data_IF_471076686100
#
_entry.id   IF_471076686100
#
_cell.length_a   1.000
_cell.length_b   1.000
_cell.length_c   1.000
_cell.angle_alpha   90.00
_cell.angle_beta   90.00
_cell.angle_gamma   90.00
#
_symmetry.space_group_name_H-M   'P 1'
#
loop_
_entity.id
_entity.type
_entity.pdbx_description
1 polymer ?
#
# COMPACT_ATOMS: atom_id res chain seq x y z
N UNK A 1 64.47 -45.19 -10.19
CA UNK A 1 63.32 -44.27 -10.91
C UNK A 1 62.38 -44.78 -11.54
N UNK A 2 61.08 -44.86 -10.30
CA UNK A 2 59.96 -45.00 -10.73
C UNK A 2 59.14 -44.21 -11.26
N UNK A 3 58.08 -44.39 -12.45
CA UNK A 3 57.05 -43.92 -13.15
C UNK A 3 56.71 -42.79 -12.24
N UNK A 4 56.29 -42.62 -10.93
CA UNK A 4 55.52 -41.94 -9.56
C UNK A 4 56.55 -40.29 -9.68
N UNK A 5 58.05 -40.21 -10.31
CA UNK A 5 58.75 -39.25 -9.77
C UNK A 5 59.00 -38.16 -11.25
N UNK A 6 58.19 -38.74 -11.92
CA UNK A 6 57.68 -38.08 -13.35
C UNK A 6 56.67 -37.11 -13.36
N UNK A 7 55.69 -37.21 -12.42
CA UNK A 7 54.25 -36.53 -12.71
C UNK A 7 54.08 -35.42 -11.76
N UNK A 8 55.40 -34.64 -11.32
CA UNK A 8 55.26 -33.24 -10.70
C UNK A 8 55.59 -32.59 -10.76
N UNK A 9 55.61 -31.74 -12.31
CA UNK A 9 55.97 -30.62 -13.42
C UNK A 9 54.43 -29.72 -13.01
N UNK A 10 54.47 -28.53 -12.39
CA UNK A 10 53.51 -27.48 -12.82
C UNK A 10 52.18 -27.25 -12.34
N UNK A 11 51.98 -27.94 -11.21
CA UNK A 11 50.52 -27.39 -10.84
C UNK A 11 50.91 -25.89 -10.20
N UNK A 12 50.83 -24.87 -10.85
CA UNK A 12 50.79 -23.38 -10.11
C UNK A 12 49.70 -23.46 -9.00
N UNK A 13 50.79 -23.12 -7.64
CA UNK A 13 49.42 -23.25 -6.60
C UNK A 13 49.29 -21.48 -6.73
N UNK A 14 47.20 -21.17 -6.67
CA UNK A 14 47.39 -19.70 -6.72
C UNK A 14 48.04 -19.24 -5.49
N UNK A 15 48.45 -18.26 -6.00
CA UNK A 15 49.34 -17.13 -4.59
C UNK A 15 48.57 -16.54 -3.47
N UNK A 16 48.67 -16.84 -2.42
CA UNK A 16 47.42 -16.35 -1.42
C UNK A 16 48.06 -15.25 -1.06
N UNK A 17 47.50 -13.97 -2.39
CA UNK A 17 47.69 -12.58 -2.21
C UNK A 17 46.40 -11.84 -2.26
N UNK A 18 46.33 -10.99 -1.68
CA UNK A 18 45.14 -10.16 -1.52
C UNK A 18 44.87 -9.18 -0.08
N UNK A 19 43.77 -8.36 -0.19
CA UNK A 19 44.01 -7.59 1.52
C UNK A 19 42.69 -8.72 1.88
N UNK A 20 43.10 -8.43 3.10
CA UNK A 20 42.09 -9.10 4.49
C UNK A 20 41.14 -8.57 4.32
N UNK A 21 39.80 -9.11 4.26
CA UNK A 21 38.48 -7.73 4.23
C UNK A 21 38.01 -8.64 5.36
N UNK A 22 37.95 -9.98 6.06
CA UNK A 22 37.58 -10.54 7.45
C UNK A 22 37.12 -9.21 8.36
N UNK A 23 36.31 -8.98 8.86
CA UNK A 23 36.03 -8.27 10.30
C UNK A 23 36.78 -8.40 11.45
N UNK A 24 37.49 -9.69 11.79
CA UNK A 24 38.77 -10.19 12.49
C UNK A 24 40.10 -10.02 12.08
N UNK A 25 40.07 -9.23 10.74
CA UNK A 25 41.40 -9.87 10.22
C UNK A 25 42.42 -10.47 10.18
N UNK A 26 41.62 -12.08 10.29
CA UNK A 26 42.51 -13.53 10.49
C UNK A 26 43.09 -13.63 9.03
N UNK A 27 43.36 -13.12 8.13
CA UNK A 27 43.18 -13.62 6.59
C UNK A 27 42.40 -15.09 6.49
N UNK A 28 41.01 -15.01 6.95
CA UNK A 28 40.08 -16.07 6.73
C UNK A 28 39.37 -15.63 4.81
N UNK A 29 39.70 -14.16 4.56
CA UNK A 29 39.29 -14.52 3.38
C UNK A 29 39.61 -12.87 2.77
N UNK A 30 40.74 -13.52 1.64
CA UNK A 30 41.84 -12.41 0.86
C UNK A 30 41.44 -11.94 -0.10
N UNK A 31 40.69 -10.74 -0.76
CA UNK A 31 40.11 -10.14 -2.02
C UNK A 31 41.61 -9.69 -3.00
N UNK A 32 41.65 -9.49 -4.01
CA UNK A 32 41.98 -9.32 -5.20
C UNK A 32 41.53 -8.79 -6.41
N UNK A 33 41.43 -7.47 -6.57
CA UNK A 33 40.49 -6.67 -7.70
C UNK A 33 41.62 -7.10 -8.22
N UNK A 34 40.93 -7.86 -9.72
CA UNK A 34 41.40 -7.42 -10.94
C UNK A 34 40.50 -7.07 -12.47
N UNK A 35 39.14 -6.02 -11.97
CA UNK A 35 38.84 -5.15 -12.85
C UNK A 35 37.71 -4.09 -11.71
N UNK A 36 38.53 -3.20 -11.58
CA UNK A 36 37.52 -2.71 -11.12
C UNK A 36 36.21 -2.00 -11.74
N UNK A 37 34.62 -2.34 -10.45
CA UNK A 37 33.48 -1.67 -10.86
C UNK A 37 33.74 -0.44 -11.29
N UNK A 38 32.11 0.17 -11.29
CA UNK A 38 31.96 1.48 -11.28
C UNK A 38 30.61 2.07 -10.19
N UNK A 39 30.47 3.29 -10.20
CA UNK A 39 29.80 3.64 -8.80
C UNK A 39 30.26 3.46 -7.91
N UNK A 40 29.66 4.15 -6.40
CA UNK A 40 29.96 4.55 -5.31
C UNK A 40 29.15 3.54 -4.05
N UNK A 41 28.19 2.73 -4.59
CA UNK A 41 27.34 2.31 -3.87
C UNK A 41 28.00 0.81 -4.03
N UNK A 42 27.39 -0.17 -3.07
CA UNK A 42 28.15 -1.01 -2.88
C UNK A 42 26.84 -2.25 -2.41
N UNK A 43 26.77 -3.21 -2.36
CA UNK A 43 25.29 -4.25 -1.83
C UNK A 43 25.26 -4.15 -0.56
N UNK A 44 24.26 -3.88 0.61
CA UNK A 44 23.88 -4.22 1.27
C UNK A 44 23.51 -5.56 1.85
N UNK A 45 22.86 -5.81 3.16
CA UNK A 45 22.63 -7.02 3.52
C UNK A 45 21.21 -6.98 3.31
N UNK A 46 20.75 -8.20 2.60
CA UNK A 46 19.55 -8.16 2.41
C UNK A 46 19.30 -7.78 0.79
N UNK A 47 19.93 -7.49 0.26
CA UNK A 47 19.95 -7.08 -1.49
C UNK A 47 20.17 -8.35 -2.08
N UNK A 48 19.10 -8.81 -3.25
CA UNK A 48 19.64 -9.70 -4.60
C UNK A 48 20.81 -9.41 -4.96
N UNK A 49 21.82 -9.99 -5.43
CA UNK A 49 22.71 -9.93 -6.23
C UNK A 49 23.00 -11.09 -7.15
N UNK A 50 23.70 -10.28 -8.07
CA UNK A 50 23.62 -11.09 -9.46
C UNK A 50 25.08 -11.39 -9.78
N UNK A 51 25.35 -12.56 -10.00
CA UNK A 51 27.28 -12.72 -10.18
C UNK A 51 27.36 -13.50 -11.28
N UNK A 52 28.19 -13.80 -12.03
CA UNK A 52 28.86 -14.64 -12.83
C UNK A 52 30.39 -15.29 -11.57
N UNK A 53 30.56 -16.15 -11.52
CA UNK A 53 31.53 -17.05 -10.71
C UNK A 53 31.87 -18.09 -11.33
N UNK A 54 33.60 -18.58 -10.94
CA UNK A 54 34.15 -19.47 -11.33
C UNK A 54 35.18 -20.39 -10.20
N UNK A 55 34.91 -21.30 -9.67
CA UNK A 55 35.29 -22.05 -8.32
C UNK A 55 36.35 -22.84 -8.71
N UNK A 56 37.43 -22.64 -8.15
CA UNK A 56 38.96 -23.45 -7.90
C UNK A 56 39.12 -23.92 -6.38
N UNK A 57 39.99 -25.21 -6.89
CA UNK A 57 40.89 -25.39 -5.51
C UNK A 57 41.97 -24.94 -5.43
N UNK A 58 42.53 -24.58 -4.63
CA UNK A 58 43.98 -24.03 -4.39
C UNK A 58 44.81 -24.50 -5.57
N UNK A 59 45.14 -25.46 -5.85
CA UNK A 59 45.78 -26.59 -6.65
C UNK A 59 45.31 -25.76 -8.20
N UNK A 60 43.99 -25.47 -8.66
CA UNK A 60 43.66 -24.91 -9.72
C UNK A 60 41.95 -25.99 -10.30
N UNK A 61 42.38 -26.74 -9.44
CA UNK A 61 40.97 -27.75 -9.59
C UNK A 61 39.72 -27.18 -9.96
N UNK A 62 39.17 -26.76 -11.45
CA UNK A 62 37.68 -26.35 -11.25
C UNK A 62 36.75 -27.58 -10.64
N UNK A 63 35.58 -26.79 -10.20
CA UNK A 63 34.44 -27.56 -9.20
C UNK A 63 33.16 -26.97 -9.59
N UNK A 64 33.13 -25.79 -9.79
CA UNK A 64 31.90 -25.29 -10.40
C UNK A 64 31.95 -23.92 -10.94
N UNK A 65 30.93 -23.75 -11.74
CA UNK A 65 31.56 -22.26 -12.42
C UNK A 65 29.25 -21.57 -12.90
N UNK A 66 29.09 -20.72 -12.77
CA UNK A 66 27.73 -20.06 -13.34
C UNK A 66 28.14 -20.19 -15.09
N UNK A 67 29.56 -19.71 -15.50
CA UNK A 67 29.38 -19.43 -16.84
C UNK A 67 29.28 -20.70 -17.62
N UNK A 68 29.91 -21.89 -17.34
CA UNK A 68 29.42 -22.76 -18.06
C UNK A 68 28.23 -23.19 -18.07
N UNK A 69 27.28 -22.64 -17.27
CA UNK A 69 25.86 -22.69 -17.26
C UNK A 69 24.47 -21.65 -18.16
N UNK A 70 25.67 -20.90 -18.48
CA UNK A 70 25.39 -19.77 -19.25
C UNK A 70 24.39 -18.71 -18.31
N UNK A 71 24.45 -18.60 -17.42
CA UNK A 71 23.18 -18.11 -16.68
C UNK A 71 23.89 -17.20 -14.96
N UNK A 72 23.87 -16.22 -14.88
CA UNK A 72 24.18 -15.36 -13.66
C UNK A 72 23.50 -16.07 -12.53
N UNK A 73 24.07 -16.43 -11.95
CA UNK A 73 23.71 -16.67 -10.05
C UNK A 73 23.41 -15.67 -9.37
N UNK A 74 22.07 -15.77 -8.95
CA UNK A 74 21.69 -14.60 -7.81
C UNK A 74 20.81 -15.31 -6.61
N UNK A 75 21.64 -14.72 -5.69
CA UNK A 75 21.19 -14.91 -4.07
C UNK A 75 21.15 -13.43 -3.41
N UNK A 76 20.65 -13.70 -1.74
CA UNK A 76 20.75 -12.40 -0.98
C UNK A 76 21.68 -12.28 -0.03
N UNK A 77 21.88 -11.37 -0.21
CA UNK A 77 23.26 -11.28 0.92
C UNK A 77 23.09 -11.21 1.54
N UNK A 78 24.39 -11.57 3.08
CA UNK A 78 23.92 -11.53 4.03
C UNK A 78 22.97 -12.47 4.81
N UNK A 79 21.92 -13.51 4.25
CA UNK A 79 21.23 -14.04 4.70
C UNK A 79 21.33 -15.54 4.97
N UNK A 80 22.93 -15.93 4.46
CA UNK A 80 23.53 -17.23 4.75
C UNK A 80 22.82 -18.38 3.52
N UNK A 81 22.77 -17.69 2.64
CA UNK A 81 22.45 -18.42 0.90
C UNK A 81 23.62 -19.08 0.30
N UNK A 82 24.57 -18.15 0.86
CA UNK A 82 26.38 -19.09 0.07
C UNK A 82 27.14 -19.19 1.55
N UNK A 83 27.94 -19.24 1.10
CA UNK A 83 29.33 -19.47 2.42
C UNK A 83 29.66 -17.84 2.51
N UNK A 84 30.36 -18.09 3.94
CA UNK A 84 30.52 -16.97 4.59
C UNK A 84 31.57 -16.08 3.76
N UNK A 85 32.31 -16.56 3.44
CA UNK A 85 33.46 -16.23 2.38
C UNK A 85 32.25 -14.88 1.75
N UNK A 86 31.63 -15.65 0.89
CA UNK A 86 30.76 -14.48 -0.48
C UNK A 86 30.00 -13.60 0.33
N UNK A 87 29.29 -13.89 1.46
CA UNK A 87 28.86 -12.76 2.52
C UNK A 87 29.54 -11.49 2.42
N UNK A 88 30.96 -11.71 3.21
CA UNK A 88 31.87 -11.13 3.15
C UNK A 88 32.30 -10.16 2.02
N UNK A 89 32.48 -11.18 0.79
CA UNK A 89 33.11 -10.59 -0.56
C UNK A 89 32.52 -10.21 -1.22
N UNK A 90 31.67 -10.16 -1.69
CA UNK A 90 30.57 -9.48 -2.45
C UNK A 90 29.95 -8.34 -1.37
N UNK A 91 29.78 -7.99 -0.45
CA UNK A 91 29.09 -6.66 0.00
C UNK A 91 30.27 -5.69 -0.42
N UNK A 92 31.72 -5.95 -0.83
CA UNK A 92 32.60 -4.93 -1.03
C UNK A 92 32.96 -5.17 -2.18
N UNK A 93 32.10 -5.28 -3.20
CA UNK A 93 32.08 -5.30 -4.66
C UNK A 93 31.42 -4.34 -5.04
N UNK A 94 32.10 -3.11 -6.12
CA UNK A 94 31.09 -2.55 -6.67
C UNK A 94 30.74 -3.64 -8.64
N UNK A 95 29.30 -2.09 -8.78
CA UNK A 95 28.67 -3.00 -10.09
C UNK A 95 29.90 -2.95 -11.52
N UNK A 96 30.29 -3.98 -11.68
CA UNK A 96 30.99 -4.43 -12.58
C UNK A 96 32.18 -4.59 -12.08
N UNK A 97 32.48 -5.12 -11.24
CA UNK A 97 34.30 -5.34 -10.46
C UNK A 97 33.82 -6.81 -10.67
N UNK A 98 35.49 -7.51 -11.32
CA UNK A 98 35.53 -8.67 -10.91
C UNK A 98 37.10 -9.07 -10.37
N UNK A 99 36.46 -10.14 -9.34
CA UNK A 99 37.51 -9.76 -7.68
C UNK A 99 37.64 -11.51 -7.61
N UNK A 100 39.11 -11.74 -7.24
CA UNK A 100 39.56 -13.38 -6.60
C UNK A 100 39.67 -13.03 -5.26
N UNK A 101 38.80 -14.11 -4.90
CA UNK A 101 38.49 -14.40 -3.23
C UNK A 101 39.38 -15.69 -2.82
N UNK A 102 40.22 -15.61 -1.93
CA UNK A 102 40.73 -16.76 -1.20
C UNK A 102 39.87 -17.12 -0.24
N UNK A 103 39.68 -18.11 0.17
CA UNK A 103 38.58 -18.47 1.32
C UNK A 103 39.11 -19.51 2.18
N UNK A 104 39.32 -19.42 3.30
CA UNK A 104 39.76 -20.41 4.21
C UNK A 104 38.75 -21.18 5.01
N UNK A 105 38.62 -22.40 5.15
CA UNK A 105 37.79 -23.45 5.45
C UNK A 105 37.14 -23.11 6.46
N UNK A 106 37.35 -22.37 7.20
CA UNK A 106 36.59 -21.44 8.42
C UNK A 106 35.40 -20.52 7.64
N UNK A 107 35.83 -20.32 6.96
CA UNK A 107 34.86 -19.29 6.15
C UNK A 107 33.75 -19.95 4.64
N UNK A 108 34.05 -20.80 4.33
CA UNK A 108 33.93 -21.66 3.57
C UNK A 108 32.96 -23.01 4.10
N UNK A 109 33.45 -24.46 3.92
CA UNK A 109 32.66 -26.06 3.95
C UNK A 109 32.95 -26.50 5.45
N UNK A 110 34.45 -25.80 6.10
CA UNK A 110 34.84 -25.99 7.22
C UNK A 110 35.44 -27.80 7.00
N UNK A 111 35.84 -28.82 8.30
CA UNK A 111 36.10 -29.89 8.14
C UNK A 111 35.55 -30.96 7.91
N UNK A 112 33.92 -30.73 7.32
CA UNK A 112 33.62 -31.67 6.67
C UNK A 112 33.23 -31.59 5.16
N UNK A 113 34.12 -30.53 4.39
CA UNK A 113 33.99 -30.28 2.92
C UNK A 113 32.56 -30.48 2.58
N UNK A 114 32.55 -30.47 1.04
CA UNK A 114 31.17 -30.59 0.57
C UNK A 114 31.71 -32.12 -0.97
N UNK A 115 31.51 -33.34 -0.54
CA UNK A 115 32.32 -34.49 -1.26
C UNK A 115 31.36 -34.61 -2.22
N UNK A 116 31.61 -34.89 -3.42
CA UNK A 116 32.98 -35.71 -3.72
C UNK A 116 33.34 -34.29 -4.35
N UNK A 117 33.00 -33.20 -4.16
CA UNK A 117 33.91 -32.29 -5.19
C UNK A 117 34.82 -31.27 -4.25
N UNK A 118 34.33 -31.08 -3.18
CA UNK A 118 35.17 -30.11 -2.26
C UNK A 118 35.47 -30.96 -0.63
N UNK A 119 36.95 -31.42 -0.50
CA UNK A 119 37.66 -32.33 0.46
C UNK A 119 37.38 -31.52 1.94
N UNK A 120 37.60 -32.16 2.89
CA UNK A 120 37.55 -31.78 4.23
C UNK A 120 38.70 -30.43 4.33
N UNK A 121 38.75 -29.44 4.51
CA UNK A 121 39.40 -28.06 5.25
C UNK A 121 40.29 -27.71 3.48
N UNK A 122 39.24 -27.83 3.19
CA UNK A 122 39.74 -27.04 1.05
C UNK A 122 40.03 -25.51 2.02
N UNK A 123 40.85 -25.56 1.33
CA UNK A 123 40.98 -23.56 0.90
C UNK A 123 40.05 -23.46 -0.80
N UNK A 124 39.42 -22.40 -0.75
CA UNK A 124 38.67 -22.51 -2.11
C UNK A 124 39.16 -20.91 -2.73
N UNK A 125 39.16 -21.15 -3.91
CA UNK A 125 39.34 -19.97 -4.57
C UNK A 125 38.08 -19.43 -6.02
N UNK A 126 37.75 -18.45 -5.80
CA UNK A 126 36.36 -17.91 -6.70
C UNK A 126 36.90 -17.07 -7.10
N UNK A 127 36.94 -16.63 -8.56
CA UNK A 127 36.98 -15.50 -9.09
C UNK A 127 35.24 -15.13 -9.71
N UNK A 128 35.06 -13.88 -9.01
CA UNK A 128 33.47 -13.34 -8.65
C UNK A 128 33.15 -11.77 -9.66
N UNK A 129 32.46 -12.19 -10.63
CA UNK A 129 32.07 -11.16 -11.42
C UNK A 129 30.50 -10.35 -10.62
N UNK A 130 30.98 -8.79 -10.39
CA UNK A 130 29.35 -8.32 -9.55
C UNK A 130 28.57 -7.91 -10.91
N UNK A 131 27.42 -7.93 -11.20
CA UNK A 131 26.80 -7.28 -12.31
C UNK A 131 25.99 -6.40 -12.37
N UNK A 132 24.76 -6.63 -11.23
CA UNK A 132 23.42 -6.08 -10.59
C UNK A 132 23.31 -6.48 -9.21
N UNK A 133 22.60 -5.23 -8.36
CA UNK A 133 22.42 -5.46 -7.10
C UNK A 133 20.83 -4.91 -6.59
N UNK A 134 19.63 -5.13 -6.43
CA UNK A 134 18.76 -4.75 -6.09
C UNK A 134 18.69 -4.59 -4.73
N UNK A 135 17.68 -3.95 -4.25
CA UNK A 135 16.86 -3.90 -2.84
C UNK A 135 15.76 -5.15 -2.70
N UNK A 136 15.27 -5.14 -1.54
CA UNK A 136 13.64 -5.95 -1.81
C UNK A 136 13.00 -5.14 -2.18
N UNK A 137 12.03 -5.39 -2.75
CA UNK A 137 10.79 -4.79 -3.29
C UNK A 137 9.92 -5.39 -2.41
N UNK A 138 9.15 -4.25 -1.19
CA UNK A 138 8.30 -4.91 -0.49
C UNK A 138 6.80 -4.54 -0.50
N UNK A 139 6.82 -4.47 -2.17
CA UNK A 139 5.11 -4.37 -2.79
C UNK A 139 4.79 -5.29 -2.81
N UNK A 140 3.15 -5.86 -2.30
CA UNK A 140 2.16 -6.59 -3.09
C UNK A 140 2.32 -7.34 -4.46
N UNK A 141 2.46 -6.43 -5.13
CA UNK A 141 2.43 -6.60 -6.41
C UNK A 141 4.02 -6.41 -7.00
N UNK A 142 4.86 -6.40 -6.31
CA UNK A 142 6.38 -6.91 -7.36
C UNK A 142 6.24 -5.24 -7.80
N UNK A 143 5.84 -4.49 -7.79
CA UNK A 143 6.11 -3.08 -9.00
C UNK A 143 7.04 -2.42 -9.09
N UNK A 144 7.93 -2.77 -8.02
CA UNK A 144 9.18 -1.77 -7.54
C UNK A 144 9.02 -0.28 -6.81
N UNK A 145 7.90 -0.21 -6.46
CA UNK A 145 7.00 0.82 -6.18
C UNK A 145 7.89 1.20 -4.49
N UNK A 146 8.28 0.24 -3.86
CA UNK A 146 9.31 0.50 -2.65
C UNK A 146 10.03 -0.37 -2.11
N UNK A 147 11.78 0.00 -2.63
CA UNK A 147 12.45 -0.79 -2.46
C UNK A 147 13.24 -0.68 -1.24
N UNK A 148 13.78 -1.47 0.10
CA UNK A 148 14.15 -1.53 0.97
C UNK A 148 15.56 -1.76 0.92
N UNK A 149 16.32 -1.18 1.66
CA UNK A 149 17.68 -2.04 1.89
C UNK A 149 18.34 -1.13 3.23
N UNK A 150 18.49 -2.71 3.52
CA UNK A 150 18.62 -2.79 5.81
C UNK A 150 20.03 -1.75 5.94
N UNK A 151 20.05 -1.28 6.08
CA UNK A 151 21.27 -0.53 6.77
C UNK A 151 22.06 -1.50 8.52
N UNK A 152 20.94 -1.31 9.23
CA UNK A 152 21.35 -2.08 10.51
C UNK A 152 20.29 -2.92 10.77
N UNK A 153 20.46 -4.82 10.99
CA UNK A 153 19.38 -5.41 10.71
C UNK A 153 18.69 -5.26 12.47
N UNK A 154 17.29 -5.30 11.98
CA UNK A 154 16.53 -5.70 13.41
C UNK A 154 16.30 -6.71 14.12
N UNK A 155 15.55 -6.93 15.49
CA UNK A 155 15.79 -8.03 16.06
C UNK A 155 14.36 -8.54 16.24
N UNK A 156 14.17 -10.12 16.86
CA UNK A 156 12.76 -10.95 16.45
C UNK A 156 12.50 -10.90 15.03
N UNK A 157 11.14 -11.41 15.21
CA UNK A 157 10.60 -11.74 13.70
C UNK A 157 9.26 -10.85 13.67
N UNK A 158 8.63 -10.23 14.71
CA UNK A 158 7.50 -10.02 14.30
C UNK A 158 7.77 -8.42 13.77
N UNK A 159 6.67 -8.25 13.19
CA UNK A 159 6.49 -6.87 12.36
C UNK A 159 5.18 -6.11 13.04
N UNK A 160 5.53 -4.70 12.74
CA UNK A 160 3.93 -3.89 12.80
C UNK A 160 3.00 -4.05 11.96
N UNK A 161 1.84 -4.10 12.67
CA UNK A 161 0.30 -3.75 11.46
C UNK A 161 -0.22 -3.13 11.56
N UNK A 162 -1.00 -2.92 10.80
CA UNK A 162 -1.94 -1.75 10.50
C UNK A 162 -3.02 -1.45 11.87
N UNK A 163 -2.26 -0.16 12.46
CA UNK A 163 -2.93 0.11 13.65
C UNK A 163 -1.73 -0.05 14.93
N UNK A 164 -0.80 -0.53 14.62
CA UNK A 164 -0.10 -0.47 15.35
C UNK A 164 0.72 1.12 15.88
N UNK A 165 1.14 0.56 16.85
CA UNK A 165 1.68 1.89 18.11
C UNK A 165 3.34 1.66 17.48
N UNK A 166 3.84 3.11 17.07
CA UNK A 166 5.29 2.82 16.23
C UNK A 166 5.70 3.96 16.63
N UNK A 167 6.99 3.17 17.75
CA UNK A 167 8.18 5.10 18.03
C UNK A 167 9.25 4.88 16.52
N UNK A 168 9.10 6.04 15.70
CA UNK A 168 10.26 5.69 14.79
C UNK A 168 11.66 7.17 14.77
N UNK A 169 12.51 6.85 13.86
CA UNK A 169 13.09 8.05 13.51
C UNK A 169 12.94 8.02 11.78
N UNK A 170 12.50 9.16 11.32
CA UNK A 170 11.98 9.15 9.85
C UNK A 170 12.84 10.39 9.38
N UNK A 171 13.93 10.15 8.39
CA UNK A 171 14.41 11.10 7.66
C UNK A 171 14.33 11.36 6.20
N UNK A 172 13.48 11.95 5.48
CA UNK A 172 13.34 12.23 4.17
C UNK A 172 14.04 13.24 3.66
N UNK A 173 14.66 12.27 2.64
CA UNK A 173 15.64 13.05 1.35
C UNK A 173 15.12 13.14 0.13
N UNK A 174 15.62 13.90 -0.78
CA UNK A 174 15.40 14.29 -2.42
C UNK A 174 16.05 14.76 -2.23
N UNK A 175 17.24 14.14 -3.98
CA UNK A 175 18.28 14.65 -4.62
C UNK A 175 18.94 15.02 -3.67
N UNK A 176 19.35 14.38 -2.50
CA UNK A 176 20.70 14.62 -1.44
C UNK A 176 19.86 15.79 -0.57
N UNK A 177 19.10 16.49 -0.69
CA UNK A 177 18.65 17.02 -0.20
C UNK A 177 17.08 16.83 1.27
N UNK A 178 17.74 16.93 2.54
CA UNK A 178 16.94 16.69 3.62
C UNK A 178 15.84 17.91 3.67
N UNK A 179 14.45 17.14 3.38
CA UNK A 179 13.29 17.82 3.24
C UNK A 179 12.37 17.55 4.64
N UNK A 180 12.48 16.36 5.40
CA UNK A 180 11.90 16.15 6.64
C UNK A 180 12.59 15.03 7.31
N UNK A 181 12.52 15.67 8.32
CA UNK A 181 13.26 15.04 9.82
C UNK A 181 12.92 15.17 11.06
N UNK A 182 12.14 13.92 11.65
CA UNK A 182 11.41 14.10 12.96
C UNK A 182 11.44 12.59 13.22
N UNK A 183 11.79 12.52 14.98
CA UNK A 183 11.06 11.59 16.11
C UNK A 183 9.21 11.37 16.13
N UNK A 184 8.77 10.39 15.80
CA UNK A 184 7.27 10.48 15.65
C UNK A 184 7.26 9.38 16.77
N UNK A 185 5.75 9.35 17.41
CA UNK A 185 5.02 8.20 18.15
C UNK A 185 3.86 8.09 17.07
N UNK A 186 3.45 7.42 16.71
CA UNK A 186 2.24 7.17 16.04
C UNK A 186 1.59 6.54 15.50
N UNK A 187 0.09 6.15 15.24
CA UNK A 187 -0.57 4.50 15.01
C UNK A 187 0.16 4.53 13.70
N UNK A 188 0.08 3.19 12.76
CA UNK A 188 0.30 2.80 11.75
C UNK A 188 -1.33 3.05 10.89
N UNK A 189 -1.28 3.77 9.73
CA UNK A 189 -2.76 3.56 9.20
C UNK A 189 -2.66 5.78 9.49
N UNK A 190 -1.59 6.24 10.18
CA UNK A 190 -2.25 7.75 10.46
C UNK A 190 -1.02 8.59 10.10
N UNK A 191 0.03 8.01 9.10
CA UNK A 191 0.91 8.94 8.59
C UNK A 191 1.01 10.37 8.24
N UNK A 192 -0.43 10.28 6.93
CA UNK A 192 -0.86 11.85 6.66
C UNK A 192 -0.81 12.51 7.47
N UNK A 193 -1.07 12.22 8.72
CA UNK A 193 -1.26 13.46 9.97
C UNK A 193 0.29 14.38 10.09
N UNK A 194 1.32 13.36 9.87
CA UNK A 194 2.51 13.87 9.94
C UNK A 194 3.12 14.57 8.89
N UNK A 195 2.31 14.42 7.75
CA UNK A 195 3.13 14.82 6.56
C UNK A 195 4.14 12.80 6.04
N UNK A 196 3.53 12.33 6.00
CA UNK A 196 4.20 11.28 5.91
C UNK A 196 3.51 10.73 4.59
N UNK A 197 3.86 10.18 3.44
CA UNK A 197 3.03 9.23 2.62
C UNK A 197 3.09 7.77 2.81
N UNK A 198 2.52 7.21 2.38
CA UNK A 198 1.49 6.00 2.32
C UNK A 198 2.97 4.52 2.27
N UNK A 199 3.53 5.03 1.62
CA UNK A 199 5.10 4.28 1.19
C UNK A 199 6.23 4.34 2.56
N UNK A 200 6.12 5.00 3.49
CA UNK A 200 6.76 5.14 4.18
C UNK A 200 6.27 4.29 5.47
N UNK A 201 4.62 4.45 5.68
CA UNK A 201 3.37 3.12 6.37
C UNK A 201 4.04 2.21 6.45
N UNK A 202 4.04 1.70 4.84
CA UNK A 202 4.35 0.12 4.43
C UNK A 202 5.93 -0.61 4.70
N UNK A 203 6.44 0.54 4.41
CA UNK A 203 7.91 0.53 4.76
C UNK A 203 8.15 0.31 6.50
N UNK A 204 7.30 0.78 7.41
CA UNK A 204 7.57 0.46 8.63
C UNK A 204 6.74 -0.48 9.10
N UNK A 205 5.53 -1.35 8.84
CA UNK A 205 5.36 -2.53 8.72
C UNK A 205 6.82 -3.73 8.02
N UNK A 206 7.20 -3.24 7.15
CA UNK A 206 7.94 -4.68 6.95
C UNK A 206 9.33 -4.43 8.16
N UNK A 207 9.18 -3.87 8.12
CA UNK A 207 10.27 -3.64 9.31
C UNK A 207 10.07 -4.42 10.77
N UNK A 208 11.24 -4.84 11.08
CA UNK A 208 11.70 -5.36 12.53
C UNK A 208 12.47 -4.61 13.55
N UNK A 209 12.03 -4.80 15.10
CA UNK A 209 12.47 -4.15 15.62
C UNK A 209 13.79 -3.69 15.89
N UNK A 210 14.32 -2.38 16.09
CA UNK A 210 15.79 -2.02 16.07
C UNK A 210 16.39 -1.87 14.54
N UNK A 211 15.48 -2.04 13.65
CA UNK A 211 15.66 -2.11 12.17
C UNK A 211 16.04 -0.58 11.61
N UNK A 212 17.08 -0.15 11.13
CA UNK A 212 17.61 0.43 10.31
C UNK A 212 17.40 0.28 8.96
N UNK A 213 16.62 1.29 7.85
CA UNK A 213 16.81 0.79 6.35
C UNK A 213 16.74 1.99 5.87
N UNK A 214 16.68 2.01 4.24
CA UNK A 214 17.00 3.09 3.07
C UNK A 214 15.68 2.51 2.54
N UNK A 215 14.97 3.43 2.40
CA UNK A 215 13.54 2.87 1.40
C UNK A 215 13.35 3.92 0.01
N UNK A 216 13.59 3.75 -1.03
CA UNK A 216 13.25 4.26 -2.18
C UNK A 216 11.52 4.05 -2.81
N UNK A 217 11.32 5.18 -2.70
CA UNK A 217 9.57 5.32 -2.36
C UNK A 217 9.14 6.16 -4.28
N UNK A 218 8.39 5.63 -4.81
CA UNK A 218 8.07 5.79 -6.14
C UNK A 218 6.69 6.52 -5.85
N UNK A 219 6.65 7.56 -6.72
CA UNK A 219 5.38 8.58 -6.78
C UNK A 219 3.52 7.76 -6.43
N UNK A 220 4.02 6.71 -6.72
CA UNK A 220 2.49 5.86 -6.43
C UNK A 220 2.37 5.33 -5.30
N UNK A 221 3.26 5.34 -4.41
CA UNK A 221 3.45 5.24 -2.80
C UNK A 221 4.21 6.66 -1.96
N UNK A 222 4.14 7.28 -2.53
CA UNK A 222 5.09 8.68 -2.32
C UNK A 222 3.79 9.87 -2.40
N UNK A 223 4.18 11.19 -2.53
CA UNK A 223 2.79 11.85 -2.34
C UNK A 223 2.11 12.43 -4.17
N UNK A 224 2.77 11.25 -4.69
CA UNK A 224 1.69 10.82 -5.85
C UNK A 224 2.25 12.27 -6.85
N UNK A 225 0.90 12.73 -8.01
CA UNK A 225 1.45 13.79 -8.84
C UNK A 225 0.97 14.86 -8.42
N UNK A 226 0.57 15.10 -6.82
CA UNK A 226 -0.28 16.54 -6.38
C UNK A 226 1.91 16.79 -5.78
N UNK A 227 2.55 15.71 -5.29
CA UNK A 227 3.64 16.61 -4.82
C UNK A 227 3.33 17.29 -3.48
N UNK A 228 3.63 17.39 -2.83
CA UNK A 228 3.82 18.39 -1.22
C UNK A 228 4.61 19.89 -1.31
N UNK A 229 4.01 20.81 -0.99
CA UNK A 229 4.36 22.08 -0.91
C UNK A 229 4.87 22.75 -0.18
N UNK A 230 4.51 21.78 0.87
CA UNK A 230 4.62 22.50 2.38
C UNK A 230 6.14 21.91 2.59
N UNK A 231 6.73 20.90 2.03
CA UNK A 231 7.98 20.51 2.18
C UNK A 231 8.83 20.33 0.76
N UNK A 232 8.31 21.14 0.15
CA UNK A 232 8.86 21.42 -1.04
C UNK A 232 9.15 20.08 -1.90
N UNK A 233 8.34 19.26 -1.91
CA UNK A 233 8.45 17.97 -3.11
C UNK A 233 7.29 18.20 -3.79
N UNK A 234 8.14 18.22 -5.47
CA UNK A 234 7.79 18.24 -6.56
C UNK A 234 6.60 17.11 -6.93
N UNK A 235 5.83 17.44 -7.71
CA UNK A 235 4.89 16.18 -8.50
C UNK A 235 5.62 14.83 -8.89
N UNK A 236 5.34 14.01 -8.91
CA UNK A 236 6.11 12.64 -9.46
C UNK A 236 7.21 12.61 -8.45
N UNK A 237 7.96 13.00 -7.71
CA UNK A 237 9.15 12.63 -7.09
C UNK A 237 9.04 11.02 -6.56
N UNK A 238 10.05 10.57 -6.62
CA UNK A 238 10.83 9.51 -6.10
C UNK A 238 11.54 10.09 -4.80
N UNK A 239 10.58 9.55 -3.56
CA UNK A 239 11.70 10.38 -2.18
C UNK A 239 12.80 9.17 -1.81
N UNK A 240 13.91 9.33 -0.74
CA UNK A 240 14.44 8.71 -0.53
C UNK A 240 13.80 8.56 1.37
N UNK A 241 13.36 7.75 1.80
CA UNK A 241 13.74 7.47 3.10
C UNK A 241 14.72 6.63 4.01
N UNK A 242 15.27 7.12 4.73
CA UNK A 242 15.78 6.68 6.10
C UNK A 242 14.93 7.04 7.46
N UNK A 243 14.70 5.22 7.51
CA UNK A 243 13.85 4.62 8.72
C UNK A 243 14.63 3.77 9.78
N UNK A 244 14.03 4.69 11.21
CA UNK A 244 14.70 3.34 12.24
C UNK A 244 13.68 3.41 13.09
N UNK A 245 13.21 2.08 13.04
CA UNK A 245 12.01 1.28 13.43
C UNK A 245 12.62 1.01 15.15
N UNK A 246 12.40 2.00 16.51
CA UNK A 246 13.29 2.04 17.52
C UNK A 246 11.70 1.16 18.16
N UNK A 247 11.02 0.79 18.37
CA UNK A 247 9.84 0.26 19.13
C UNK A 247 8.55 0.13 18.41
N UNK A 248 7.64 -0.82 18.81
CA UNK A 248 6.62 -1.13 18.47
C UNK A 248 5.54 -1.70 19.39
N UNK A 249 4.53 -1.57 19.18
CA UNK A 249 3.19 -2.59 19.75
C UNK A 249 2.16 -2.73 18.78
N UNK A 250 2.03 -4.27 18.42
CA UNK A 250 0.99 -4.28 17.23
C UNK A 250 -0.21 -4.29 18.16
N UNK A 251 -1.57 -3.77 16.89
CA UNK A 251 -2.85 -3.87 17.35
C UNK A 251 -3.37 -5.26 17.33
N UNK A 252 -4.22 -5.50 18.19
CA UNK A 252 -4.84 -6.68 18.30
C UNK A 252 -6.18 -7.00 17.27
N UNK A 253 -5.81 -8.51 16.54
CA UNK A 253 -6.69 -8.38 15.26
C UNK A 253 -7.47 -8.66 16.00
N UNK A 254 -8.94 -8.84 15.27
CA UNK A 254 -10.37 -9.09 15.38
C UNK A 254 -10.50 -10.32 16.44
N UNK A 255 -9.72 -11.67 15.82
CA UNK A 255 -10.09 -12.69 16.42
C UNK A 255 -8.56 -13.10 17.60
N UNK A 256 -7.81 -12.24 17.60
CA UNK A 256 -7.29 -12.50 18.95
C UNK A 256 -7.81 -11.75 20.33
N UNK A 257 -9.14 -11.24 20.43
CA UNK A 257 -9.93 -10.90 21.46
C UNK A 257 -10.91 -11.56 21.94
N UNK A 258 -11.21 -12.33 22.76
CA UNK A 258 -12.33 -12.30 23.13
C UNK A 258 -13.64 -11.42 23.40
N UNK A 259 -15.18 -11.63 23.20
CA UNK A 259 -16.04 -10.53 23.28
C UNK A 259 -15.99 -9.42 25.06
N UNK A 260 -15.57 -10.48 25.60
CA UNK A 260 -15.30 -8.88 26.92
C UNK A 260 -14.24 -7.74 26.22
N UNK A 261 -13.26 -8.42 26.12
CA UNK A 261 -11.88 -7.48 25.31
C UNK A 261 -12.36 -6.61 24.22
N UNK A 262 -12.96 -7.49 23.44
CA UNK A 262 -13.51 -6.41 22.55
C UNK A 262 -14.27 -5.25 22.94
N UNK A 263 -15.21 -5.62 24.31
CA UNK A 263 -16.11 -4.70 24.62
C UNK A 263 -15.63 -3.48 25.21
N UNK A 264 -14.48 -3.80 25.85
CA UNK A 264 -13.55 -2.73 26.96
C UNK A 264 -13.07 -2.13 25.67
N UNK A 265 -11.90 -2.73 24.76
CA UNK A 265 -11.23 -1.92 23.88
C UNK A 265 -12.07 -1.12 22.79
N UNK A 266 -13.18 -1.40 22.63
CA UNK A 266 -14.45 -0.79 21.95
C UNK A 266 -14.64 0.92 22.84
N UNK A 267 -14.72 0.98 23.80
CA UNK A 267 -15.08 1.90 24.67
C UNK A 267 -13.72 3.11 24.42
N UNK A 268 -12.70 2.24 24.73
CA UNK A 268 -11.36 3.06 24.41
C UNK A 268 -11.06 3.52 22.64
N UNK A 269 -11.12 2.61 22.24
CA UNK A 269 -11.13 3.23 21.08
C UNK A 269 -12.16 4.60 20.65
N UNK A 270 -13.17 4.33 20.97
CA UNK A 270 -14.26 5.40 20.64
C UNK A 270 -14.08 6.33 21.44
N UNK A 271 -13.55 6.49 22.84
CA UNK A 271 -13.00 7.86 23.49
C UNK A 271 -11.83 8.38 22.87
N UNK A 272 -10.95 7.78 21.68
CA UNK A 272 -9.68 8.48 21.12
C UNK A 272 -10.44 8.70 20.08
N UNK A 273 -11.13 8.35 19.71
CA UNK A 273 -11.92 8.81 17.99
C UNK A 273 -12.66 10.39 18.70
N UNK A 274 -13.27 10.22 19.50
CA UNK A 274 -14.13 11.35 20.60
C UNK A 274 -13.05 12.64 20.57
N UNK A 275 -11.93 12.12 20.90
CA UNK A 275 -10.66 13.29 21.04
C UNK A 275 -10.10 13.90 19.88
N UNK A 276 -9.84 13.09 18.87
CA UNK A 276 -9.40 13.43 17.39
C UNK A 276 -10.77 14.02 16.78
N UNK A 277 -12.32 14.08 17.22
CA UNK A 277 -13.40 14.41 16.23
C UNK A 277 -13.01 15.84 16.98
N UNK A 278 -12.79 16.31 18.27
CA UNK A 278 -12.67 17.29 18.90
C UNK A 278 -11.36 17.91 18.38
N UNK A 279 -10.35 17.54 17.80
CA UNK A 279 -9.36 18.19 17.22
C UNK A 279 -9.19 18.44 15.93
N UNK A 280 -10.54 18.20 15.29
CA UNK A 280 -10.71 18.09 14.19
C UNK A 280 -10.02 17.24 13.11
N UNK A 281 -9.34 16.45 13.92
CA UNK A 281 -8.74 15.14 13.06
C UNK A 281 -10.06 14.13 12.30
N UNK A 282 -11.15 14.77 11.24
CA UNK A 282 -11.93 13.82 11.14
C UNK A 282 -11.87 12.51 10.78
N UNK A 283 -10.56 12.28 9.66
CA UNK A 283 -10.23 10.87 9.14
C UNK A 283 -9.68 9.97 10.50
N UNK A 284 -8.63 10.50 11.20
CA UNK A 284 -8.50 9.67 12.41
C UNK A 284 -9.28 9.42 13.53
N UNK A 285 -10.38 10.18 13.44
CA UNK A 285 -11.44 9.78 14.11
C UNK A 285 -12.16 8.55 13.63
N UNK A 286 -12.66 9.09 12.22
CA UNK A 286 -13.02 7.75 11.30
C UNK A 286 -12.26 6.18 11.45
N UNK A 287 -11.24 6.44 11.98
CA UNK A 287 -10.49 4.88 11.76
C UNK A 287 -10.41 4.35 12.76
N UNK A 288 -10.60 5.20 14.20
CA UNK A 288 -11.34 4.24 15.25
C UNK A 288 -12.42 4.06 15.28
N UNK A 289 -13.47 4.57 15.22
CA UNK A 289 -14.80 4.01 14.92
C UNK A 289 -14.92 2.77 14.07
N UNK A 290 -14.36 3.06 12.99
CA UNK A 290 -14.51 1.60 12.18
C UNK A 290 -13.75 0.62 12.92
N UNK A 291 -13.14 0.67 13.72
CA UNK A 291 -12.48 -0.54 14.34
C UNK A 291 -13.48 -1.19 15.63
N UNK A 292 -14.45 -0.28 16.03
CA UNK A 292 -15.30 -0.80 16.73
C UNK A 292 -16.27 -1.72 15.64
N UNK A 293 -17.35 -0.99 14.61
CA UNK A 293 -17.91 -1.61 14.00
C UNK A 293 -17.10 -3.04 13.59
N UNK A 294 -15.73 -2.89 13.05
CA UNK A 294 -15.26 -4.27 12.71
C UNK A 294 -15.37 -5.52 13.47
N UNK A 295 -15.23 -5.11 15.19
CA UNK A 295 -14.83 -6.02 16.10
C UNK A 295 -16.66 -6.52 16.84
N UNK A 296 -17.23 -5.97 16.13
CA UNK A 296 -18.69 -6.03 16.59
C UNK A 296 -19.62 -6.69 16.12
N UNK A 297 -19.59 -6.19 14.71
CA UNK A 297 -20.52 -6.17 13.62
C UNK A 297 -20.50 -7.91 13.56
N UNK A 298 -19.88 -8.92 13.48
CA UNK A 298 -19.91 -10.67 13.33
C UNK A 298 -20.17 -11.36 14.73
N UNK A 299 -19.89 -10.22 15.61
CA UNK A 299 -20.08 -10.77 16.96
C UNK A 299 -21.73 -11.13 17.33
N UNK A 300 -22.14 -12.74 17.07
CA UNK A 300 -23.15 -13.58 17.35
C UNK A 300 -23.29 -14.09 18.81
N UNK A 301 -24.61 -14.22 19.39
CA UNK A 301 -24.52 -15.40 20.34
C UNK A 301 -23.98 -15.03 22.07
N UNK A 302 -23.90 -13.93 22.16
CA UNK A 302 -23.48 -12.81 23.25
C UNK A 302 -24.61 -13.08 24.47
N UNK A 303 -24.02 -13.12 25.31
CA UNK A 303 -25.07 -13.00 26.72
C UNK A 303 -25.84 -11.64 26.30
N UNK A 304 -26.91 -11.61 26.81
CA UNK A 304 -27.92 -10.38 26.81
C UNK A 304 -27.78 -9.22 26.88
N UNK A 305 -27.01 -8.91 28.04
CA UNK A 305 -26.09 -7.61 29.00
C UNK A 305 -24.83 -7.10 27.85
N UNK A 306 -24.08 -8.16 27.54
CA UNK A 306 -22.88 -7.54 26.30
C UNK A 306 -23.92 -7.92 24.81
N UNK A 307 -24.93 -7.92 24.34
CA UNK A 307 -25.27 -7.63 23.41
C UNK A 307 -25.68 -6.22 23.60
N UNK A 308 -26.97 -5.89 24.18
CA UNK A 308 -26.98 -4.18 24.62
C UNK A 308 -25.84 -3.75 24.91
N UNK A 309 -24.61 -4.11 25.46
CA UNK A 309 -23.23 -3.07 25.43
C UNK A 309 -22.49 -2.89 23.89
N UNK A 310 -22.94 -4.10 22.93
CA UNK A 310 -22.02 -4.38 21.79
C UNK A 310 -22.93 -3.67 21.26
N UNK A 311 -24.47 -3.47 21.05
CA UNK A 311 -25.38 -3.00 19.92
C UNK A 311 -25.43 -1.32 20.52
N UNK A 312 -25.26 -0.96 21.69
CA UNK A 312 -24.91 0.53 21.74
C UNK A 312 -23.55 1.19 21.20
N UNK A 313 -22.46 -0.13 21.37
CA UNK A 313 -21.42 0.60 20.78
C UNK A 313 -21.44 0.46 19.49
N UNK A 314 -21.76 0.03 18.80
CA UNK A 314 -21.99 -0.22 16.97
C UNK A 314 -22.98 0.85 16.49
N UNK A 315 -24.33 1.16 17.56
CA UNK A 315 -25.00 2.26 17.16
C UNK A 315 -23.94 4.02 17.32
N UNK A 316 -23.41 4.21 18.47
CA UNK A 316 -22.58 5.12 18.63
C UNK A 316 -21.38 5.29 17.52
N UNK A 317 -20.97 4.03 17.19
CA UNK A 317 -19.94 4.55 16.33
C UNK A 317 -20.00 4.79 15.11
N UNK A 318 -21.37 3.94 14.55
CA UNK A 318 -22.05 4.39 13.23
C UNK A 318 -22.57 5.69 13.15
N UNK A 319 -23.05 6.28 14.10
CA UNK A 319 -23.38 7.49 14.62
C UNK A 319 -22.21 8.38 13.63
N UNK A 320 -20.94 7.87 14.98
CA UNK A 320 -19.85 8.80 14.83
C UNK A 320 -19.38 8.87 13.68
N UNK A 321 -19.34 7.71 12.97
CA UNK A 321 -18.77 7.83 11.52
C UNK A 321 -19.13 8.68 10.57
N UNK A 322 -20.85 8.85 10.80
CA UNK A 322 -21.98 9.47 10.03
C UNK A 322 -21.55 10.95 9.97
N UNK A 323 -21.38 11.35 11.24
CA UNK A 323 -20.56 12.61 11.43
C UNK A 323 -19.34 13.37 10.81
N UNK A 324 -18.43 12.08 11.20
CA UNK A 324 -16.87 12.51 10.42
C UNK A 324 -17.55 12.61 8.54
N UNK A 325 -17.79 11.38 8.14
CA UNK A 325 -17.85 11.59 6.82
C UNK A 325 -18.60 12.98 6.06
N UNK A 326 -19.47 13.46 6.90
CA UNK A 326 -20.29 14.65 6.89
C UNK A 326 -19.17 15.92 6.83
N UNK A 327 -18.22 15.77 7.58
CA UNK A 327 -17.07 16.70 7.79
C UNK A 327 -15.76 16.43 7.16
N UNK A 328 -15.96 15.66 6.38
CA UNK A 328 -14.99 15.40 5.44
C UNK A 328 -15.82 15.43 4.22
N UNK A 329 -16.41 15.40 4.12
CA UNK A 329 -17.20 15.90 2.64
C UNK A 329 -17.39 14.66 2.12
N UNK A 330 -17.30 13.32 2.54
CA UNK A 330 -18.13 12.02 2.10
C UNK A 330 -19.37 11.83 2.24
N UNK A 331 -20.21 12.17 1.38
CA UNK A 331 -21.65 12.19 1.99
C UNK A 331 -22.25 10.59 1.57
N UNK A 332 -22.01 9.92 0.38
CA UNK A 332 -22.23 8.40 0.33
C UNK A 332 -21.71 7.81 1.94
N UNK A 333 -20.49 7.87 1.98
CA UNK A 333 -20.15 7.00 3.51
C UNK A 333 -20.93 7.27 4.71
N UNK A 334 -21.61 8.49 4.53
CA UNK A 334 -22.07 8.88 5.36
C UNK A 334 -23.88 8.35 5.88
N UNK A 335 -24.27 8.01 4.67
CA UNK A 335 -25.40 7.66 3.75
C UNK A 335 -25.56 6.42 4.47
N UNK A 336 -24.22 5.67 4.08
CA UNK A 336 -24.09 3.93 4.68
C UNK A 336 -24.29 4.03 5.74
N UNK A 337 -22.77 4.73 6.77
CA UNK A 337 -23.29 4.44 7.83
C UNK A 337 -24.61 5.03 8.55
N UNK A 338 -24.96 6.12 7.92
CA UNK A 338 -26.46 6.29 8.64
C UNK A 338 -27.62 5.27 8.84
N UNK A 339 -27.63 4.09 7.48
CA UNK A 339 -28.30 3.05 7.61
C UNK A 339 -28.07 1.95 8.22
N UNK A 340 -26.87 1.97 8.55
CA UNK A 340 -26.24 0.42 9.91
C UNK A 340 -26.89 1.49 11.06
N UNK A 341 -26.87 2.89 11.52
CA UNK A 341 -27.51 3.00 12.91
C UNK A 341 -28.79 3.01 12.88
N UNK A 342 -29.67 3.00 11.65
CA UNK A 342 -31.48 3.08 11.43
C UNK A 342 -31.73 1.54 11.73
N UNK A 343 -31.06 0.42 11.34
CA UNK A 343 -31.23 -0.97 11.07
C UNK A 343 -30.86 -1.07 13.11
N UNK A 344 -30.38 -0.71 13.72
CA UNK A 344 -29.67 -0.88 15.15
C UNK A 344 -30.82 0.03 16.06
N UNK A 345 -31.20 1.15 15.34
CA UNK A 345 -32.43 2.30 16.04
C UNK A 345 -33.53 3.12 15.13
N UNK A 346 -34.46 1.85 14.37
CA UNK A 346 -35.19 2.74 13.59
C UNK A 346 -35.71 4.14 13.66
N UNK A 347 -35.55 4.96 15.20
CA UNK A 347 -36.13 5.87 15.46
C UNK A 347 -34.98 7.08 15.31
N UNK A 348 -33.46 6.48 15.59
CA UNK A 348 -32.32 7.61 15.82
C UNK A 348 -32.66 8.64 15.94
N UNK A 349 -33.03 9.82 16.42
CA UNK A 349 -33.17 11.10 15.86
C UNK A 349 -32.08 11.54 14.91
N UNK A 350 -30.83 11.42 15.50
CA UNK A 350 -29.43 11.51 14.93
C UNK A 350 -28.98 10.92 13.66
N UNK A 351 -29.60 9.64 13.73
CA UNK A 351 -29.50 8.89 12.33
C UNK A 351 -29.89 9.65 11.15
N UNK A 352 -31.17 9.71 11.70
CA UNK A 352 -32.33 10.14 10.42
C UNK A 352 -31.79 11.52 10.16
N UNK A 353 -31.55 12.40 11.12
CA UNK A 353 -31.30 14.14 10.53
C UNK A 353 -29.96 13.84 9.80
N UNK A 354 -28.80 13.01 10.59
CA UNK A 354 -27.37 13.46 9.42
C UNK A 354 -27.93 12.60 8.10
N UNK A 355 -28.67 11.37 8.03
CA UNK A 355 -28.82 10.58 6.72
C UNK A 355 -29.60 12.08 5.72
N UNK A 356 -30.21 12.55 6.47
CA UNK A 356 -31.25 13.84 5.54
C UNK A 356 -29.61 14.72 5.45
N UNK A 357 -29.10 15.35 5.93
CA UNK A 357 -28.16 16.10 5.79
C UNK A 357 -26.87 15.03 4.41
N UNK A 358 -26.62 14.08 4.18
CA UNK A 358 -26.35 13.19 3.47
C UNK A 358 -26.05 13.79 2.34
N UNK A 359 -28.10 13.05 2.45
CA UNK A 359 -29.10 13.04 0.57
C UNK A 359 -28.87 14.42 0.35
N UNK A 360 -29.25 15.23 1.08
CA UNK A 360 -28.51 16.57 1.30
C UNK A 360 -27.87 17.14 0.28
N UNK A 361 -26.72 17.01 0.71
CA UNK A 361 -24.74 17.40 0.22
C UNK A 361 -25.25 16.03 -1.28
N UNK A 362 -26.14 14.87 -1.30
CA UNK A 362 -25.89 14.25 -2.74
C UNK A 362 -27.01 15.06 -3.44
N UNK A 363 -27.32 16.16 -3.38
CA UNK A 363 -28.94 16.33 -3.95
C UNK A 363 -29.99 15.55 -4.53
N UNK A 364 -30.15 14.46 -3.37
CA UNK A 364 -31.29 13.55 -3.26
C UNK A 364 -32.47 14.89 -2.20
N UNK A 365 -33.15 15.66 -2.85
CA UNK A 365 -33.69 16.77 -1.95
C UNK A 365 -35.34 15.98 -1.59
N UNK A 366 -35.73 15.17 -1.98
CA UNK A 366 -37.25 14.44 -2.13
C UNK A 366 -36.98 13.67 -1.08
N UNK A 367 -35.98 12.45 -0.67
CA UNK A 367 -34.99 11.69 0.16
C UNK A 367 -34.96 12.58 1.88
N UNK A 368 -34.14 13.33 1.06
CA UNK A 368 -33.34 14.42 2.12
C UNK A 368 -34.56 14.85 3.09
N UNK A 369 -35.76 15.26 2.42
CA UNK A 369 -37.02 15.74 2.84
C UNK A 369 -38.02 15.24 3.78
N UNK A 370 -38.01 14.00 3.05
CA UNK A 370 -38.79 12.62 3.71
C UNK A 370 -37.76 12.54 5.35
N UNK A 371 -36.62 12.23 4.89
CA UNK A 371 -35.82 11.81 6.89
C UNK A 371 -35.87 12.90 7.55
N UNK A 372 -36.19 14.66 7.24
CA UNK A 372 -36.35 15.50 8.41
C UNK A 372 -37.71 15.37 8.30
N UNK A 373 -38.75 15.02 7.56
CA UNK A 373 -39.97 15.20 7.98
C UNK A 373 -40.21 14.15 8.88
N UNK A 374 -39.66 12.98 9.02
CA UNK A 374 -39.93 12.01 10.12
C UNK A 374 -38.78 12.36 11.03
N UNK A 375 -38.20 12.94 11.10
CA UNK A 375 -37.77 13.84 12.64
C UNK A 375 -38.11 14.61 12.77
N UNK A 376 -39.20 15.62 12.68
CA UNK A 376 -40.25 16.42 13.04
C UNK A 376 -41.27 15.57 13.58
N UNK A 377 -41.80 14.88 13.18
CA UNK A 377 -42.93 14.12 13.93
C UNK A 377 -42.68 12.80 14.75
N UNK A 378 -41.18 12.52 14.44
CA UNK A 378 -40.70 11.55 15.98
C UNK A 378 -40.46 12.75 16.97
N UNK A 379 -39.89 13.71 16.45
CA UNK A 379 -39.27 14.64 17.57
C UNK A 379 -39.25 16.31 17.29
N UNK A 380 -40.91 16.36 17.82
CA UNK A 380 -41.14 18.21 17.09
C UNK A 380 -40.61 19.12 17.55
N UNK A 381 -39.71 19.31 18.64
CA UNK A 381 -38.76 20.19 19.28
C UNK A 381 -37.71 20.63 18.45
N UNK A 382 -37.16 19.45 17.70
CA UNK A 382 -36.14 19.93 16.43
C UNK A 382 -36.36 21.33 15.84
N UNK A 383 -35.83 22.30 16.12
CA UNK A 383 -36.23 23.56 14.65
C UNK A 383 -35.19 23.24 13.85
N UNK A 384 -34.15 22.42 13.70
CA UNK A 384 -33.21 22.58 12.76
C UNK A 384 -33.70 21.54 11.85
N UNK A 385 -34.67 20.62 11.66
CA UNK A 385 -35.28 19.64 10.79
C UNK A 385 -36.18 20.33 10.29
N UNK A 386 -37.63 21.44 10.93
CA UNK A 386 -38.11 22.39 10.41
C UNK A 386 -37.09 23.46 9.25
N UNK A 387 -36.54 24.00 9.78
CA UNK A 387 -35.53 24.34 8.45
C UNK A 387 -34.91 23.75 7.63
N UNK A 388 -34.49 22.59 7.38
CA UNK A 388 -34.18 21.89 6.63
C UNK A 388 -34.91 21.60 5.53
N UNK A 389 -36.36 21.20 6.01
CA UNK A 389 -37.32 20.73 5.06
C UNK A 389 -38.07 21.54 4.22
N UNK A 390 -37.82 23.41 4.96
CA UNK A 390 -37.54 24.36 4.28
C UNK A 390 -37.15 24.63 3.63
N UNK A 391 -35.24 24.39 3.32
CA UNK A 391 -34.33 24.31 2.52
C UNK A 391 -34.70 22.92 1.33
N UNK A 392 -35.10 22.10 1.69
CA UNK A 392 -35.30 21.29 0.74
C UNK A 392 -36.37 21.41 -0.35
N UNK A 393 -37.30 21.81 -0.09
CA UNK A 393 -38.96 22.41 -0.48
C UNK A 393 -37.88 23.71 -1.52
N UNK A 394 -37.35 24.35 -0.60
CA UNK A 394 -36.89 25.40 -1.80
C UNK A 394 -35.69 25.04 -2.76
N UNK A 395 -34.83 24.11 -2.59
CA UNK A 395 -34.03 23.31 -3.86
C UNK A 395 -34.76 22.93 -4.67
N UNK A 396 -35.61 21.71 -4.37
CA UNK A 396 -36.62 21.04 -5.36
C UNK A 396 -37.22 22.29 -6.36
N UNK A 397 -38.05 23.42 -5.96
CA UNK A 397 -38.56 24.20 -6.81
C UNK A 397 -37.61 24.84 -7.68
N UNK A 398 -36.22 24.93 -7.08
CA UNK A 398 -35.24 25.42 -8.07
C UNK A 398 -34.98 24.84 -9.27
N UNK A 399 -34.82 23.10 -8.80
CA UNK A 399 -34.44 22.44 -9.57
C UNK A 399 -35.68 22.33 -10.50
N UNK A 400 -36.61 22.17 -10.42
CA UNK A 400 -37.84 21.95 -11.39
C UNK A 400 -37.94 23.04 -11.88
N UNK A 401 -37.82 24.40 -11.53
CA UNK A 401 -37.64 25.32 -12.54
C UNK A 401 -36.15 24.89 -13.74
N UNK A 402 -35.61 24.98 -12.88
CA UNK A 402 -34.38 24.87 -13.55
C UNK A 402 -34.09 23.73 -14.83
N UNK A 403 -34.89 22.22 -14.78
CA UNK A 403 -35.11 21.31 -15.22
C UNK A 403 -36.15 21.94 -16.73
N UNK A 404 -37.12 22.53 -16.09
CA UNK A 404 -38.45 23.19 -16.92
C UNK A 404 -37.62 24.00 -18.27
N UNK A 405 -36.44 24.61 -17.57
CA UNK A 405 -35.90 25.72 -18.56
C UNK A 405 -35.20 25.02 -19.87
N UNK A 406 -34.58 23.76 -19.20
CA UNK A 406 -33.76 22.90 -19.61
C UNK A 406 -34.27 22.03 -21.03
N UNK A 407 -35.39 21.43 -20.49
CA UNK A 407 -36.76 21.08 -20.99
C UNK A 407 -37.24 21.72 -22.18
N UNK A 408 -37.88 23.50 -22.04
CA UNK A 408 -38.29 23.96 -22.78
C UNK A 408 -36.78 24.57 -24.05
N UNK A 409 -35.70 24.49 -24.17
CA UNK A 409 -34.51 24.87 -24.41
C UNK A 409 -34.74 23.88 -25.80
N UNK A 410 -34.82 22.36 -25.31
CA UNK A 410 -34.36 21.40 -25.71
C UNK A 410 -35.31 20.98 -26.58
N UNK A 411 -36.73 21.39 -26.38
CA UNK A 411 -37.59 21.02 -27.45
C UNK A 411 -37.13 22.16 -28.45
N UNK A 412 -37.46 23.53 -28.04
CA UNK A 412 -36.98 24.07 -29.29
C UNK A 412 -36.15 23.87 -30.52
N UNK A 413 -34.82 23.44 -29.35
CA UNK A 413 -33.57 23.25 -30.63
C UNK A 413 -34.30 22.08 -31.53
N UNK A 414 -35.10 20.86 -30.81
CA UNK A 414 -35.43 20.08 -31.80
C UNK A 414 -36.75 20.43 -32.93
N UNK A 415 -37.24 21.32 -32.67
CA UNK A 415 -38.50 21.75 -33.37
C UNK A 415 -37.40 22.24 -34.86
N UNK A 416 -36.58 23.25 -34.01
CA UNK A 416 -35.96 24.30 -35.20
C UNK A 416 -34.66 23.44 -35.86
N UNK A 417 -34.68 21.88 -35.45
CA UNK A 417 -33.70 20.83 -36.32
C UNK A 417 -34.54 20.40 -37.24
N UNK A 418 -35.97 19.64 -36.61
CA UNK A 418 -36.54 19.17 -37.95
C UNK A 418 -36.95 20.34 -39.18
N UNK A 419 -37.37 21.50 -38.44
CA UNK A 419 -38.07 22.60 -39.51
C UNK A 419 -36.95 22.87 -40.62
N UNK A 420 -35.68 22.39 -40.30
CA UNK A 420 -34.25 22.19 -41.39
C UNK A 420 -34.25 21.31 -41.66
N UNK A 421 -34.68 19.67 -41.36
CA UNK A 421 -34.29 19.15 -42.69
C UNK A 421 -35.69 19.09 -43.91
N UNK A 422 -35.24 19.42 -45.31
CA UNK A 422 -36.01 19.75 -45.93
C UNK A 422 -37.24 18.53 -46.53
N UNK A 423 -38.68 19.21 -46.04
CA UNK A 423 -39.15 17.97 -46.72
C UNK A 423 -38.44 16.90 -48.11
N UNK A 424 -38.91 15.94 -48.05
CA UNK A 424 -38.20 15.11 -49.15
C UNK A 424 -39.41 15.04 -49.60
N UNK A 425 -39.39 15.10 -50.92
CA UNK A 425 -40.54 14.92 -52.18
C UNK A 425 -41.64 14.64 -51.69
N UNK A 426 -42.98 14.92 -51.35
CA UNK A 426 -44.30 14.12 -51.51
C UNK A 426 -44.61 13.81 -52.96
N UNK A 427 -44.34 12.58 -53.08
CA UNK A 427 -44.56 11.72 -54.42
C UNK A 427 -46.57 11.90 -54.29
N UNK A 428 -46.86 11.94 -55.52
CA UNK A 428 -48.56 12.01 -55.67
C UNK A 428 -48.11 11.40 -57.18
N UNK A 429 -48.69 10.04 -57.67
CA UNK A 429 -49.59 9.30 -58.61
C UNK A 429 -48.67 9.42 -59.70
N UNK A 430 -48.20 7.77 -59.99
CA UNK A 430 -49.46 6.99 -61.12
C UNK A 430 -48.18 5.89 -61.42
N UNK A 431 -48.93 4.47 -61.32
CA UNK A 431 -48.45 3.30 -62.20
C UNK A 431 -47.59 2.06 -61.87
N UNK A 432 -47.46 1.24 -61.47
CA UNK A 432 -47.36 0.08 -61.76
C UNK A 432 -46.35 -0.83 -62.06
N UNK A 433 -46.72 -2.05 -60.89
CA UNK A 433 -45.30 -3.00 -60.82
C UNK A 433 -44.08 -3.14 -60.53
N UNK A 434 -44.13 -4.16 -59.70
CA UNK A 434 -42.61 -5.07 -58.71
C UNK A 434 -42.44 -4.66 -57.70
N UNK A 435 -43.09 -5.83 -56.86
CA UNK A 435 -42.25 -6.42 -55.73
C UNK A 435 -41.45 -6.15 -54.57
N UNK A 436 -41.85 -5.79 -53.36
CA UNK A 436 -41.58 -5.63 -52.14
C UNK A 436 -39.74 -6.14 -51.51
N UNK A 437 -39.24 -5.49 -50.88
CA UNK A 437 -38.81 -6.68 -49.80
C UNK A 437 -39.12 -5.77 -48.25
N UNK A 438 -38.16 -6.24 -47.51
CA UNK A 438 -38.91 -5.76 -45.78
C UNK A 438 -38.37 -4.63 -45.14
N UNK A 439 -39.47 -4.74 -44.26
CA UNK A 439 -39.13 -3.43 -43.06
C UNK A 439 -38.09 -3.66 -41.99
N UNK A 440 -37.15 -2.32 -42.21
CA UNK A 440 -36.41 -3.20 -40.36
C UNK A 440 -36.94 -1.49 -39.36
N UNK A 441 -37.79 -1.04 -38.89
CA UNK A 441 -38.12 -0.39 -38.04
C UNK A 441 -38.17 -0.43 -36.61
N UNK A 442 -36.87 0.10 -35.71
CA UNK A 442 -36.88 -0.14 -34.82
C UNK A 442 -38.04 0.79 -33.85
N UNK A 443 -39.07 0.38 -33.41
CA UNK A 443 -40.07 1.48 -32.57
C UNK A 443 -39.42 1.57 -31.30
N UNK A 444 -39.23 2.30 -30.50
CA UNK A 444 -38.57 2.54 -29.19
C UNK A 444 -40.43 3.54 -28.96
N UNK A 445 -41.02 2.55 -28.11
CA UNK A 445 -42.68 2.98 -27.79
C UNK A 445 -41.55 3.45 -26.66
N UNK A 446 -42.35 4.73 -26.07
CA UNK A 446 -42.49 5.58 -24.86
C UNK A 446 -43.74 5.43 -24.31
N UNK A 447 -44.16 5.01 -23.55
CA UNK A 447 -45.35 4.65 -23.01
C UNK A 447 -45.65 5.47 -21.64
N UNK A 448 -46.31 6.59 -21.99
CA UNK A 448 -46.40 7.59 -20.63
C UNK A 448 -48.04 6.95 -20.81
N UNK A 449 -48.43 6.43 -19.39
CA UNK A 449 -49.53 6.21 -18.64
C UNK A 449 -49.67 6.78 -17.38
N UNK A 450 -50.42 7.96 -17.36
CA UNK A 450 -51.14 8.75 -17.02
C UNK A 450 -52.45 9.10 -17.16
N UNK A 451 -53.37 8.76 -16.10
CA UNK A 451 -54.92 8.76 -16.14
C UNK A 451 -54.63 8.52 -14.59
N UNK A 452 -54.79 9.86 -13.87
CA UNK A 452 -56.05 10.52 -13.29
C UNK A 452 -56.95 11.68 -13.46
N UNK A 453 -57.89 11.90 -13.08
CA UNK A 453 -59.16 11.18 -12.63
C UNK A 453 -60.03 10.59 -13.07
#
# INVERSE_FOLDING_TARGET
MTADEQAKEGLATIPMEGEDITPKKDGGVLKLVKREGTGEELPMTGDKVFVHYVGTLLDGTHFDSSRDKGEKFSFELGKGQVIRAWDIGVATMKVGELCQLICKPEYAYGSAGSPPKIPPNATLVFEIELFEFHGEDITEDEDGGIIRRIITKGQGYSKPNEGASVEVTVEGTLDGHVFYERELKFEVGDGESFDLPVGVEKGIMAMEQGEEALFTIKPKYGFGTAGNEKLGVPCGATLEYKIKLTAFEKAKESWEMNTPEKLEQSVIVKEKGTQYFKEGKYKQASVQYKRIVLWLEHESGLQEEDEKKAKALRLAAHLNLAMCYLKIQEPSHALDSCDKALELDPTNEKALFRRGEALFAMKEFDRAKDDFQKVIQLYPSNKAAKSQVSLCQKRLKEQHEKDKRIYANMFQKFAERDSKVPSGPVFRDWDKNHTAPPESGVRLLVVFSSSIP
#
